data_IF_958431037505
#
_entry.id   IF_958431037505
#
_cell.length_a   1.000
_cell.length_b   1.000
_cell.length_c   1.000
_cell.angle_alpha   90.00
_cell.angle_beta   90.00
_cell.angle_gamma   90.00
#
_symmetry.space_group_name_H-M   'P 1'
#
loop_
_entity.id
_entity.type
_entity.pdbx_description
1 polymer ?
#
# COMPACT_ATOMS: atom_id res chain seq x y z
N UNK A 1 -6.65 19.83 37.57
CA UNK A 1 -7.27 18.71 36.93
C UNK A 1 -7.84 17.94 37.63
N UNK A 2 -8.82 17.14 37.57
CA UNK A 2 -9.45 16.34 38.04
C UNK A 2 -9.14 15.01 37.78
N UNK A 3 -8.63 13.87 38.45
CA UNK A 3 -8.39 12.49 38.12
C UNK A 3 -9.42 12.36 37.09
N UNK A 4 -10.35 12.67 36.43
CA UNK A 4 -11.21 12.23 35.10
C UNK A 4 -10.49 13.12 34.15
N UNK A 5 -9.09 14.10 33.96
CA UNK A 5 -9.03 14.80 33.49
C UNK A 5 -7.55 13.52 32.74
N UNK A 6 -7.02 13.36 34.00
CA UNK A 6 -5.63 12.82 34.10
C UNK A 6 -5.85 10.87 33.02
N UNK A 7 -7.43 10.67 33.62
CA UNK A 7 -7.57 9.22 33.28
C UNK A 7 -7.70 9.29 31.54
N UNK A 8 -8.60 10.34 31.02
CA UNK A 8 -8.44 10.86 29.36
C UNK A 8 -7.54 11.15 28.86
N UNK A 9 -6.40 12.15 29.69
CA UNK A 9 -5.49 12.53 28.69
C UNK A 9 -3.94 10.73 29.11
N UNK A 10 -4.27 10.07 29.64
CA UNK A 10 -3.78 8.80 29.79
C UNK A 10 -4.52 7.74 28.80
N UNK A 11 -5.76 7.64 28.63
CA UNK A 11 -6.47 7.07 27.58
C UNK A 11 -6.37 7.65 26.52
N UNK A 12 -5.95 8.96 26.08
CA UNK A 12 -5.76 9.66 24.63
C UNK A 12 -3.85 9.02 24.30
N UNK A 13 -3.04 9.22 25.67
CA UNK A 13 -1.96 8.25 25.11
C UNK A 13 -1.77 7.10 24.59
N UNK A 14 -2.56 6.29 25.48
CA UNK A 14 -2.98 4.62 25.24
C UNK A 14 -3.23 4.65 23.22
N UNK A 15 -3.54 5.42 22.70
CA UNK A 15 -4.35 5.55 21.88
C UNK A 15 -3.21 5.77 20.57
N UNK A 16 -1.84 6.58 20.61
CA UNK A 16 -0.66 5.79 19.94
C UNK A 16 -1.02 4.69 19.57
N UNK A 17 -0.55 4.72 18.38
CA UNK A 17 -0.31 2.90 18.17
C UNK A 17 1.25 2.98 18.14
N UNK A 18 1.50 1.89 19.13
CA UNK A 18 3.04 1.51 19.37
C UNK A 18 3.48 0.55 17.73
N UNK A 19 4.39 1.15 17.23
CA UNK A 19 4.84 0.06 16.08
C UNK A 19 5.33 0.66 14.93
N UNK A 20 6.14 0.00 13.78
CA UNK A 20 6.10 0.12 12.62
C UNK A 20 5.10 0.19 11.73
N UNK A 21 4.38 0.93 10.58
CA UNK A 21 3.94 0.86 9.25
C UNK A 21 4.94 1.15 7.99
N UNK A 22 4.89 -0.30 7.44
CA UNK A 22 6.08 -0.07 6.64
C UNK A 22 4.96 0.02 4.48
N UNK A 23 5.41 0.95 4.58
CA UNK A 23 5.08 1.13 2.86
C UNK A 23 5.66 0.50 1.42
N UNK A 24 5.63 0.00 0.84
CA UNK A 24 6.09 -0.31 -0.03
C UNK A 24 5.84 0.58 -1.56
N UNK A 25 7.02 1.14 -1.93
CA UNK A 25 6.58 2.16 -3.18
C UNK A 25 6.29 3.75 -2.68
N UNK A 26 6.38 3.94 -1.20
CA UNK A 26 6.26 5.20 -0.44
C UNK A 26 6.17 6.44 -1.02
N UNK A 27 7.22 6.38 -2.28
CA UNK A 27 7.82 7.86 -2.47
C UNK A 27 7.17 8.73 -3.46
N UNK A 28 5.74 8.65 -3.79
CA UNK A 28 5.02 9.38 -4.01
C UNK A 28 3.42 8.40 -4.72
N UNK A 29 2.69 9.70 -5.19
CA UNK A 29 1.50 8.76 -5.40
C UNK A 29 0.76 8.08 -4.63
N UNK A 30 -0.18 6.97 -4.43
CA UNK A 30 -0.85 6.32 -3.78
C UNK A 30 0.07 6.01 -2.57
N UNK A 31 1.32 5.82 -2.59
CA UNK A 31 1.95 5.02 -1.66
C UNK A 31 2.60 6.62 -0.57
N UNK A 32 2.98 7.59 -1.33
CA UNK A 32 2.71 8.57 -0.52
C UNK A 32 1.76 9.45 0.57
N UNK A 33 0.55 8.98 -0.12
CA UNK A 33 -0.55 9.40 0.61
C UNK A 33 -1.08 8.77 1.81
N UNK A 34 -0.63 7.22 1.22
CA UNK A 34 -0.59 6.01 2.63
C UNK A 34 0.00 6.62 3.86
N UNK A 35 1.32 6.75 3.24
CA UNK A 35 2.69 7.11 4.47
C UNK A 35 2.13 8.42 5.39
N UNK A 36 1.72 9.16 4.73
CA UNK A 36 1.11 10.63 5.16
C UNK A 36 -0.21 10.30 6.06
N UNK A 37 -0.95 9.53 5.61
CA UNK A 37 -2.12 8.81 6.39
C UNK A 37 -1.90 8.00 7.77
N UNK A 38 -0.61 7.16 7.28
CA UNK A 38 -0.59 6.61 8.69
C UNK A 38 0.26 7.45 9.33
N UNK A 39 1.23 8.52 9.23
CA UNK A 39 2.14 9.18 10.09
C UNK A 39 1.11 10.11 10.61
N UNK A 40 0.18 10.58 10.00
CA UNK A 40 -0.88 11.46 10.83
C UNK A 40 -1.35 10.45 12.16
N UNK A 41 -1.77 9.35 11.44
CA UNK A 41 -2.00 8.43 12.89
C UNK A 41 -1.76 7.89 14.04
N UNK A 42 -0.19 8.55 13.85
CA UNK A 42 0.95 8.61 15.07
C UNK A 42 1.91 6.92 14.52
N UNK A 43 1.54 6.10 14.08
CA UNK A 43 2.84 5.13 13.44
C UNK A 43 4.04 5.73 13.00
N UNK A 44 5.29 5.12 13.31
CA UNK A 44 6.20 5.51 12.99
C UNK A 44 6.27 4.67 11.42
N UNK A 45 6.83 5.55 10.31
CA UNK A 45 6.50 5.00 8.80
C UNK A 45 7.54 4.97 8.12
N UNK A 46 8.14 3.18 7.38
CA UNK A 46 9.38 3.07 6.90
C UNK A 46 8.58 3.12 5.73
N UNK A 47 9.15 4.19 5.07
CA UNK A 47 8.69 4.65 3.68
C UNK A 47 9.88 3.84 2.54
N UNK A 48 9.65 3.11 1.99
CA UNK A 48 10.11 2.14 0.76
C UNK A 48 10.07 3.04 -0.15
N UNK A 49 11.49 3.33 -1.08
CA UNK A 49 11.56 3.57 -2.42
C UNK A 49 12.44 2.69 -3.34
N UNK A 50 12.61 3.23 -4.51
CA UNK A 50 13.94 1.91 -5.32
C UNK A 50 14.97 2.70 -5.96
N UNK A 51 14.10 4.39 -6.54
CA UNK A 51 15.22 4.93 -6.89
C UNK A 51 15.14 6.49 -6.59
N UNK A 52 13.94 6.87 -6.02
CA UNK A 52 13.71 8.39 -6.00
C UNK A 52 13.88 8.43 -4.37
N UNK A 53 15.15 9.11 -4.14
CA UNK A 53 15.80 8.90 -2.90
C UNK A 53 14.94 10.40 -2.60
N UNK A 54 15.73 11.55 -3.29
CA UNK A 54 14.57 12.73 -2.95
C UNK A 54 13.08 12.76 -2.71
N UNK A 55 12.13 12.22 -3.69
CA UNK A 55 11.12 12.58 -3.17
C UNK A 55 10.48 11.39 -1.71
N UNK A 56 11.53 10.60 -1.44
CA UNK A 56 11.13 9.61 -0.23
C UNK A 56 11.48 10.37 0.78
N UNK A 57 12.61 11.55 0.86
CA UNK A 57 13.16 11.86 1.74
C UNK A 57 12.08 13.23 1.86
N UNK A 58 11.55 13.86 0.72
CA UNK A 58 10.02 15.10 0.76
C UNK A 58 9.02 14.06 1.54
N UNK A 59 8.38 12.83 1.54
CA UNK A 59 7.67 12.11 1.93
C UNK A 59 8.15 12.38 4.22
N UNK A 60 9.05 11.51 3.56
CA UNK A 60 9.77 11.51 5.31
C UNK A 60 9.88 12.92 6.53
N UNK A 61 10.28 14.03 5.15
CA UNK A 61 10.35 15.42 6.20
C UNK A 61 8.79 16.02 6.12
N UNK A 62 8.20 15.45 5.32
CA UNK A 62 6.26 15.86 5.61
C UNK A 62 5.89 15.47 6.62
N UNK A 63 5.87 14.39 6.84
CA UNK A 63 5.44 13.35 8.18
C UNK A 63 6.28 13.80 9.82
N UNK A 64 7.49 14.24 9.53
CA UNK A 64 8.57 14.87 10.64
C UNK A 64 7.97 15.92 10.72
N UNK A 65 7.71 17.25 9.79
CA UNK A 65 7.62 18.19 10.03
C UNK A 65 5.55 18.19 11.04
N UNK A 66 4.94 17.24 10.29
CA UNK A 66 3.62 17.42 11.16
C UNK A 66 3.67 16.43 12.50
N UNK A 67 4.77 16.64 12.92
CA UNK A 67 4.82 15.95 14.58
C UNK A 67 4.71 14.28 14.44
N UNK A 68 5.08 13.78 13.02
CA UNK A 68 5.21 11.97 13.34
C UNK A 68 6.33 11.64 13.01
N UNK A 69 6.81 10.17 12.71
CA UNK A 69 8.33 9.81 12.95
C UNK A 69 8.27 9.31 11.59
N UNK A 70 9.05 8.77 10.68
CA UNK A 70 9.13 8.29 9.68
C UNK A 70 10.96 8.03 9.23
N UNK A 71 10.87 7.29 8.28
CA UNK A 71 12.32 7.10 7.57
C UNK A 71 12.31 6.23 6.38
N UNK A 72 13.07 6.55 5.45
CA UNK A 72 12.79 5.82 4.37
C UNK A 72 14.35 4.60 3.95
N UNK A 73 13.89 3.96 3.04
CA UNK A 73 14.76 2.61 2.65
C UNK A 73 14.73 2.27 1.29
N UNK A 74 15.63 1.85 0.59
CA UNK A 74 15.87 1.76 -1.11
C UNK A 74 15.81 0.03 -0.99
N UNK A 75 15.10 -0.17 -2.04
CA UNK A 75 15.43 -1.75 -2.12
C UNK A 75 15.03 -2.14 -3.95
N UNK A 76 15.24 -2.82 -4.53
CA UNK A 76 14.62 -3.29 -5.69
C UNK A 76 13.98 -4.36 -5.58
N UNK A 77 12.60 -4.44 -5.73
CA UNK A 77 11.61 -5.13 -6.39
C UNK A 77 11.32 -5.92 -7.31
N UNK A 78 12.34 -5.82 -8.46
CA UNK A 78 12.54 -6.82 -9.40
C UNK A 78 13.62 -8.04 -9.07
N UNK A 79 14.22 -8.01 -8.08
CA UNK A 79 15.42 -9.14 -7.60
C UNK A 79 14.73 -9.96 -7.34
N UNK A 80 15.38 -11.28 -7.57
CA UNK A 80 14.35 -12.58 -7.29
C UNK A 80 14.50 -13.04 -5.85
N UNK A 81 15.24 -11.92 -4.91
CA UNK A 81 15.05 -11.95 -3.48
C UNK A 81 14.97 -11.13 -2.81
N UNK A 82 13.82 -10.31 -3.62
CA UNK A 82 13.65 -9.18 -3.17
C UNK A 82 12.93 -9.34 -2.10
N UNK A 83 12.44 -10.11 -1.04
CA UNK A 83 12.15 -10.07 0.48
C UNK A 83 13.27 -10.00 1.16
N UNK A 84 14.58 -11.10 1.09
CA UNK A 84 15.21 -10.60 1.83
C UNK A 84 16.33 -9.60 1.94
N UNK A 85 16.34 -8.89 0.76
CA UNK A 85 16.80 -7.84 0.80
C UNK A 85 16.52 -6.36 1.04
N UNK A 86 14.73 -6.84 0.62
CA UNK A 86 14.13 -5.53 1.06
C UNK A 86 13.81 -4.99 3.15
N UNK A 87 14.07 -6.65 3.93
CA UNK A 87 14.49 -6.56 5.07
C UNK A 87 15.65 -6.05 5.75
N UNK A 88 16.74 -6.63 4.84
CA UNK A 88 18.14 -6.15 5.07
C UNK A 88 18.73 -4.80 4.80
N UNK A 89 17.73 -3.90 3.75
CA UNK A 89 17.83 -2.66 3.80
C UNK A 89 16.95 -1.98 4.65
N UNK A 90 15.69 -2.57 5.22
CA UNK A 90 14.41 -2.22 6.24
C UNK A 90 15.49 -1.91 7.58
N UNK A 91 16.34 -3.00 7.76
CA UNK A 91 17.20 -3.12 9.34
C UNK A 91 18.33 -2.11 9.28
N UNK A 92 18.95 -1.68 8.30
CA UNK A 92 20.14 -0.81 7.90
C UNK A 92 19.57 0.63 7.86
N UNK A 93 18.60 0.51 7.64
CA UNK A 93 18.00 2.30 7.80
C UNK A 93 17.30 2.27 9.25
N UNK A 94 16.26 1.37 9.96
CA UNK A 94 15.63 1.45 10.79
C UNK A 94 16.56 2.06 12.59
N UNK A 95 17.72 0.93 12.19
CA UNK A 95 18.60 1.29 13.60
C UNK A 95 18.30 0.89 14.55
N UNK A 96 17.97 1.60 15.54
CA UNK A 96 17.54 1.65 16.60
C UNK A 96 16.05 0.87 16.56
N UNK A 97 15.18 1.04 15.98
CA UNK A 97 14.17 1.04 15.55
C UNK A 97 13.71 -0.74 14.67
N UNK A 98 14.94 -1.41 14.26
CA UNK A 98 14.87 -2.58 13.85
C UNK A 98 14.68 -3.80 14.63
N UNK A 99 14.17 -3.63 15.75
CA UNK A 99 13.49 -4.70 16.38
C UNK A 99 11.76 -3.93 16.95
N UNK A 100 11.55 -3.05 16.72
CA UNK A 100 10.42 -2.73 16.84
C UNK A 100 8.91 -3.44 16.31
N UNK A 101 7.95 -3.72 16.38
CA UNK A 101 7.03 -4.53 15.77
C UNK A 101 6.52 -4.02 14.73
N UNK A 102 6.23 -4.82 13.32
CA UNK A 102 5.71 -4.28 12.07
C UNK A 102 4.46 -4.40 12.27
N UNK A 103 3.50 -3.07 13.10
CA UNK A 103 2.06 -3.14 13.09
C UNK A 103 1.36 -3.28 12.23
N UNK A 104 1.77 -2.76 10.77
CA UNK A 104 1.04 -2.30 9.18
C UNK A 104 2.15 -2.91 7.71
N UNK A 105 1.72 -3.61 7.38
CA UNK A 105 2.82 -3.83 6.41
C UNK A 105 1.68 -3.34 4.99
N UNK A 106 1.85 -2.30 4.04
CA UNK A 106 1.10 -1.75 2.92
C UNK A 106 2.03 -2.53 1.49
N UNK A 107 1.63 -3.46 1.10
CA UNK A 107 2.27 -3.76 -0.39
C UNK A 107 1.74 -2.94 -1.34
N UNK A 108 2.12 -1.37 -1.62
CA UNK A 108 1.64 -0.76 -2.40
C UNK A 108 2.72 -0.53 -3.92
N UNK A 109 3.78 -0.52 -3.73
CA UNK A 109 4.78 -0.86 -5.23
C UNK A 109 4.37 -1.90 -6.30
N UNK A 110 4.20 -1.30 -7.40
CA UNK A 110 3.97 -1.84 -8.69
C UNK A 110 4.54 -0.97 -9.41
N UNK A 111 4.76 -1.86 -10.62
CA UNK A 111 4.76 -1.12 -11.98
C UNK A 111 3.34 -1.88 -13.06
N UNK A 112 3.27 -0.82 -14.38
CA UNK A 112 2.30 -1.15 -15.33
C UNK A 112 3.00 -1.07 -16.36
N UNK A 113 2.46 -2.07 -17.53
CA UNK A 113 2.83 -2.79 -18.85
C UNK A 113 1.83 -2.41 -19.68
N UNK A 114 1.63 -1.29 -20.65
CA UNK A 114 0.42 -1.24 -21.48
C UNK A 114 1.22 -2.31 -22.94
N UNK A 115 0.28 -2.74 -23.14
CA UNK A 115 -0.02 -4.02 -24.07
C UNK A 115 -1.14 -4.99 -24.22
N UNK A 116 -1.44 -5.34 -25.38
CA UNK A 116 -2.48 -6.42 -25.69
C UNK A 116 -2.26 -7.49 -25.65
N UNK A 117 -2.50 -8.97 -25.78
CA UNK A 117 -1.85 -9.84 -25.63
C UNK A 117 -0.50 -10.13 -26.47
N UNK A 118 -1.09 -9.64 -27.89
CA UNK A 118 0.00 -10.11 -29.17
C UNK A 118 1.31 -9.09 -28.84
N UNK A 119 1.28 -7.95 -27.96
CA UNK A 119 2.29 -7.16 -27.73
C UNK A 119 2.76 -7.41 -26.69
N UNK A 120 2.30 -7.66 -25.45
CA UNK A 120 2.67 -8.40 -24.06
C UNK A 120 3.96 -9.85 -24.30
N UNK A 121 5.07 -9.12 -24.44
CA UNK A 121 6.09 -10.20 -24.03
C UNK A 121 6.15 -10.86 -22.86
N UNK A 122 6.86 -12.16 -22.72
CA UNK A 122 7.41 -13.02 -21.80
C UNK A 122 8.12 -12.34 -20.59
N UNK A 123 8.86 -11.32 -21.22
CA UNK A 123 9.94 -10.41 -19.86
C UNK A 123 9.07 -9.69 -19.24
N UNK A 124 8.17 -8.78 -19.89
CA UNK A 124 7.08 -8.23 -19.19
C UNK A 124 6.12 -8.67 -18.40
N UNK A 125 5.33 -9.80 -18.68
CA UNK A 125 4.52 -10.42 -17.54
C UNK A 125 5.68 -11.34 -16.59
N UNK A 126 6.74 -11.72 -16.70
CA UNK A 126 7.45 -11.79 -15.83
C UNK A 126 7.86 -10.54 -14.72
N UNK A 127 8.34 -9.84 -15.20
CA UNK A 127 8.82 -8.33 -14.43
C UNK A 127 7.70 -7.78 -13.77
N UNK A 128 6.37 -7.81 -14.26
CA UNK A 128 4.95 -7.74 -13.42
C UNK A 128 4.77 -8.19 -12.58
N UNK A 129 4.73 -9.66 -13.25
CA UNK A 129 4.69 -11.04 -11.70
C UNK A 129 5.78 -10.69 -10.57
N UNK A 130 6.54 -10.65 -11.31
CA UNK A 130 7.70 -10.75 -10.17
C UNK A 130 7.44 -8.89 -8.95
N UNK A 131 7.32 -7.78 -9.51
CA UNK A 131 7.10 -6.79 -8.93
C UNK A 131 5.58 -6.92 -7.97
N UNK A 132 4.51 -7.12 -9.11
CA UNK A 132 2.98 -6.73 -8.44
C UNK A 132 2.84 -8.12 -7.45
N UNK A 133 3.61 -9.04 -7.61
CA UNK A 133 2.63 -9.94 -6.91
C UNK A 133 3.60 -11.32 -6.20
N UNK A 134 4.95 -11.40 -6.73
CA UNK A 134 6.38 -12.19 -6.37
C UNK A 134 6.83 -11.50 -4.72
N UNK A 135 7.27 -10.37 -5.21
CA UNK A 135 8.02 -9.54 -4.02
C UNK A 135 7.03 -9.23 -2.35
N UNK A 136 5.30 -8.80 -3.22
CA UNK A 136 5.04 -8.87 -1.82
C UNK A 136 4.67 -10.44 -1.24
N UNK A 137 4.60 -10.99 -2.00
CA UNK A 137 4.74 -12.80 -0.97
C UNK A 137 6.18 -12.97 -0.28
N UNK A 138 7.03 -12.43 -0.93
CA UNK A 138 8.38 -12.48 -0.53
C UNK A 138 8.61 -11.81 0.62
N UNK A 139 7.95 -10.59 0.47
CA UNK A 139 8.33 -9.47 1.32
C UNK A 139 7.34 -9.90 2.98
N UNK A 140 6.09 -10.28 2.71
CA UNK A 140 5.17 -10.72 3.81
C UNK A 140 6.20 -12.51 4.51
N UNK A 141 6.37 -13.50 3.33
CA UNK A 141 6.92 -14.24 3.91
C UNK A 141 8.00 -13.67 5.09
N UNK A 142 8.89 -13.13 4.60
CA UNK A 142 10.23 -12.48 5.68
C UNK A 142 9.39 -11.75 6.63
N UNK A 143 8.71 -10.88 6.51
CA UNK A 143 7.63 -10.30 7.67
C UNK A 143 7.19 -11.06 8.76
N UNK A 144 6.83 -12.36 8.38
CA UNK A 144 6.29 -12.86 9.71
C UNK A 144 6.56 -12.81 11.33
N UNK A 145 8.32 -13.09 11.50
CA UNK A 145 8.75 -12.77 12.50
C UNK A 145 8.86 -11.88 13.29
N UNK A 146 8.68 -10.52 12.32
CA UNK A 146 8.29 -9.16 12.91
C UNK A 146 7.06 -8.31 12.79
N UNK A 147 5.94 -9.27 12.31
CA UNK A 147 5.17 -8.78 12.31
C UNK A 147 4.34 -8.67 13.77
N UNK A 148 3.82 -7.82 14.30
CA UNK A 148 2.91 -7.83 15.06
C UNK A 148 1.67 -8.68 15.60
N UNK A 149 1.47 -9.46 16.43
CA UNK A 149 -0.11 -10.35 17.04
C UNK A 149 -1.07 -9.13 16.68
N UNK A 150 -2.38 -8.71 15.89
CA UNK A 150 -3.13 -7.91 15.77
C UNK A 150 -2.48 -7.37 14.61
N UNK A 151 -1.80 -7.45 14.22
CA UNK A 151 -1.25 -6.55 12.59
C UNK A 151 -2.38 -6.54 11.86
N UNK A 152 -1.79 -5.81 10.42
CA UNK A 152 -2.75 -5.87 9.34
C UNK A 152 -1.19 -5.65 8.60
N UNK A 153 -2.46 -6.56 7.47
CA UNK A 153 -1.50 -5.99 5.44
C UNK A 153 -2.36 -5.82 4.96
N UNK A 154 -2.26 -5.03 4.37
CA UNK A 154 -3.26 -4.32 3.27
C UNK A 154 -2.42 -4.36 1.86
N UNK A 155 -2.89 -5.13 0.62
CA UNK A 155 -2.01 -5.43 -0.38
C UNK A 155 -3.00 -4.13 -1.39
N UNK A 156 -2.37 -3.35 -1.81
CA UNK A 156 -2.63 -2.61 -2.84
C UNK A 156 -2.98 -2.99 -4.40
N UNK A 157 -4.29 -3.82 -4.29
CA UNK A 157 -4.53 -4.12 -6.00
C UNK A 157 -4.93 -3.15 -7.23
N UNK A 158 -5.37 -3.39 -7.94
CA UNK A 158 -6.20 -2.80 -9.05
C UNK A 158 -7.53 -2.79 -9.29
N UNK A 159 -8.43 -1.49 -9.49
CA UNK A 159 -9.89 -1.94 -10.63
C UNK A 159 -9.57 -2.78 -11.95
N UNK A 160 -8.38 -3.05 -12.60
CA UNK A 160 -8.43 -3.58 -13.52
C UNK A 160 -8.21 -5.34 -13.27
N UNK A 161 -8.33 -5.34 -12.17
CA UNK A 161 -8.34 -6.68 -11.66
C UNK A 161 -9.83 -7.30 -11.80
N UNK A 162 -10.46 -6.89 -11.87
CA UNK A 162 -12.04 -6.74 -11.90
C UNK A 162 -12.97 -6.13 -13.22
N UNK A 163 -12.34 -5.21 -13.98
CA UNK A 163 -12.36 -4.93 -14.59
C UNK A 163 -11.75 -5.51 -16.33
N UNK A 164 -12.13 -5.77 -17.55
CA UNK A 164 -12.16 -6.03 -18.54
C UNK A 164 -11.06 -5.11 -19.49
N UNK A 165 -10.11 -5.15 -18.95
CA UNK A 165 -9.00 -4.16 -19.57
C UNK A 165 -7.97 -4.72 -20.47
N UNK A 166 -8.21 -5.09 -22.05
CA UNK A 166 -7.31 -5.48 -23.03
C UNK A 166 -6.03 -4.54 -23.16
N UNK A 167 -5.91 -3.24 -22.78
CA UNK A 167 -4.50 -3.02 -23.45
C UNK A 167 -3.52 -2.74 -21.80
N UNK A 168 -3.89 -3.41 -20.75
CA UNK A 168 -2.88 -3.81 -19.59
C UNK A 168 -2.93 -5.32 -19.27
N UNK A 169 -3.32 -6.09 -19.87
CA UNK A 169 -3.53 -7.45 -19.79
C UNK A 169 -2.53 -7.91 -19.13
N UNK A 170 -1.25 -8.07 -19.00
CA UNK A 170 -0.33 -8.81 -18.59
C UNK A 170 -0.59 -7.99 -17.08
N UNK A 171 -0.62 -6.59 -16.32
CA UNK A 171 -0.95 -5.75 -15.41
C UNK A 171 -1.54 -6.62 -14.82
N UNK A 172 -3.30 -6.28 -15.23
CA UNK A 172 -4.07 -6.81 -14.85
C UNK A 172 -4.14 -8.73 -14.40
N UNK A 173 -3.41 -9.80 -14.45
CA UNK A 173 -2.85 -11.07 -14.49
C UNK A 173 -2.33 -10.59 -12.88
N UNK A 174 -1.31 -10.17 -12.93
CA UNK A 174 -0.23 -9.67 -11.47
C UNK A 174 -1.12 -9.19 -10.70
N UNK A 175 -2.05 -7.91 -10.98
CA UNK A 175 -2.81 -7.59 -10.23
C UNK A 175 -3.91 -8.63 -9.14
N UNK A 176 -4.22 -9.78 -10.50
CA UNK A 176 -5.05 -10.61 -10.03
C UNK A 176 -4.32 -11.52 -9.40
N UNK A 177 -3.31 -12.18 -10.03
CA UNK A 177 -2.27 -13.18 -8.57
C UNK A 177 -1.75 -12.28 -7.14
N UNK A 178 -1.53 -11.18 -6.74
CA UNK A 178 -1.82 -10.48 -5.82
C UNK A 178 -3.12 -10.44 -4.86
N UNK A 179 -4.51 -10.26 -5.82
CA UNK A 179 -5.67 -10.64 -4.98
C UNK A 179 -5.68 -12.32 -4.56
N UNK A 180 -5.67 -13.06 -5.25
CA UNK A 180 -5.78 -14.56 -4.77
C UNK A 180 -4.87 -15.45 -3.39
N UNK A 181 -3.86 -14.36 -3.37
CA UNK A 181 -2.72 -14.42 -1.77
C UNK A 181 -3.51 -14.20 -0.21
N UNK A 182 -4.52 -12.91 -0.69
CA UNK A 182 -4.89 -12.46 0.46
C UNK A 182 -5.60 -13.43 1.03
N UNK A 183 -6.65 -14.46 0.43
CA UNK A 183 -7.99 -14.95 1.33
C UNK A 183 -6.80 -15.92 1.99
N UNK A 184 -6.17 -16.94 1.47
CA UNK A 184 -5.14 -17.88 2.03
C UNK A 184 -4.36 -17.40 2.99
N UNK A 185 -4.04 -15.90 3.01
CA UNK A 185 -3.05 -15.19 3.99
C UNK A 185 -3.90 -14.98 4.94
N UNK A 186 -5.29 -14.58 4.59
CA UNK A 186 -5.96 -14.43 5.68
C UNK A 186 -6.35 -15.55 6.88
N UNK A 187 -6.61 -16.62 6.49
CA UNK A 187 -6.52 -17.93 7.12
C UNK A 187 -5.29 -18.10 7.78
N UNK A 188 -4.41 -18.09 7.40
CA UNK A 188 -3.41 -18.23 8.00
C UNK A 188 -2.75 -17.83 8.91
N UNK A 189 -2.99 -16.21 9.10
CA UNK A 189 -2.55 -15.60 10.03
C UNK A 189 -3.45 -15.02 10.69
N UNK A 190 -4.95 -15.34 10.87
CA UNK A 190 -5.73 -15.48 11.96
C UNK A 190 -5.85 -15.67 13.16
N UNK A 191 -4.77 -17.02 13.33
CA UNK A 191 -5.06 -17.10 14.83
C UNK A 191 -4.07 -16.04 16.00
N UNK A 192 -2.82 -15.36 14.86
CA UNK A 192 -2.23 -14.51 15.45
C UNK A 192 -2.88 -13.07 15.65
N UNK A 193 -4.41 -12.89 15.03
CA UNK A 193 -5.16 -11.72 15.06
C UNK A 193 -4.57 -10.82 13.94
N UNK A 194 -4.04 -11.61 12.80
CA UNK A 194 -3.40 -10.25 11.59
C UNK A 194 -4.64 -10.39 11.18
N UNK A 195 -5.17 -9.03 10.30
CA UNK A 195 -6.06 -9.38 8.89
C UNK A 195 -4.65 -9.28 7.96
N UNK A 196 -5.61 -9.44 7.06
CA UNK A 196 -5.19 -9.63 5.49
C UNK A 196 -5.88 -9.34 4.47
N UNK A 197 -5.83 -7.96 4.09
CA UNK A 197 -7.05 -7.15 3.25
C UNK A 197 -6.44 -6.60 1.72
N UNK A 198 -6.95 -6.77 0.51
CA UNK A 198 -7.10 -6.09 -0.44
C UNK A 198 -7.71 -4.82 -0.83
N UNK A 199 -7.09 -3.77 -1.49
CA UNK A 199 -8.28 -2.64 -1.91
C UNK A 199 -7.81 -2.62 -3.04
N UNK A 200 -8.84 -2.20 -4.00
CA UNK A 200 -8.72 -1.83 -6.09
C UNK A 200 -9.01 -0.35 -5.79
N UNK A 201 -7.80 0.14 -6.18
CA UNK A 201 -7.87 1.82 -6.71
C UNK A 201 -8.60 1.63 -7.51
N UNK A 202 -9.16 3.15 -7.82
CA UNK A 202 -9.38 3.41 -9.48
C UNK A 202 -8.69 4.04 -10.43
N UNK A 203 -9.19 4.26 -11.02
CA UNK A 203 -7.91 5.66 -12.31
C UNK A 203 -7.77 6.67 -10.95
N UNK A 204 -6.58 6.74 -10.69
CA UNK A 204 -6.01 8.17 -10.00
C UNK A 204 -5.01 9.02 -10.56
N UNK A 205 -5.11 10.14 -10.37
CA UNK A 205 -4.03 11.12 -10.88
C UNK A 205 -2.99 10.58 -10.23
N UNK A 206 -1.86 10.41 -10.37
CA UNK A 206 -0.63 9.85 -10.44
C UNK A 206 0.44 10.08 -11.18
N UNK A 207 1.96 9.92 -11.42
CA UNK A 207 2.77 9.44 -12.61
C UNK A 207 2.65 8.45 -13.00
N UNK A 208 1.94 7.37 -12.80
CA UNK A 208 2.08 6.25 -13.46
C UNK A 208 0.86 6.41 -14.46
N UNK A 209 -0.19 7.02 -14.28
CA UNK A 209 -1.08 7.33 -15.20
C UNK A 209 -0.90 8.73 -15.99
N UNK A 210 0.20 9.37 -15.90
CA UNK A 210 0.47 11.00 -16.22
C UNK A 210 0.56 11.19 -17.75
N UNK A 211 1.15 9.91 -18.00
CA UNK A 211 1.77 9.95 -19.70
C UNK A 211 0.21 9.66 -20.69
N UNK A 212 -1.27 8.98 -20.17
CA UNK A 212 -2.40 9.07 -20.94
C UNK A 212 -2.95 9.80 -19.96
N UNK A 213 -3.43 10.52 -19.04
CA UNK A 213 -4.18 11.08 -18.59
C UNK A 213 -4.15 12.64 -18.40
N UNK A 214 -2.84 12.97 -18.05
CA UNK A 214 -2.70 14.72 -17.71
C UNK A 214 -2.64 15.51 -19.39
N UNK A 215 -3.68 16.33 -19.50
CA UNK A 215 -3.66 17.11 -20.35
C UNK A 215 -4.81 16.10 -20.94
N UNK A 216 -5.16 14.63 -21.19
CA UNK A 216 -6.20 14.47 -22.04
C UNK A 216 -8.00 14.55 -21.26
N UNK A 217 -8.44 15.70 -21.53
CA UNK A 217 -9.74 15.90 -20.93
C UNK A 217 -10.79 14.84 -21.43
N UNK A 218 -10.81 14.28 -22.08
CA UNK A 218 -10.93 13.21 -23.04
C UNK A 218 -11.51 11.69 -22.20
N UNK A 219 -10.15 11.40 -21.98
CA UNK A 219 -10.36 10.52 -20.86
C UNK A 219 -10.22 10.54 -19.67
N UNK A 220 -9.90 11.90 -19.09
CA UNK A 220 -10.60 12.40 -17.60
C UNK A 220 -12.44 12.19 -17.97
N UNK A 221 -13.35 12.61 -18.78
CA UNK A 221 -14.42 13.09 -18.57
C UNK A 221 -14.96 11.18 -18.93
N UNK A 222 -14.32 10.66 -19.66
CA UNK A 222 -14.64 8.63 -19.90
C UNK A 222 -14.85 8.37 -18.49
N UNK A 223 -13.34 8.58 -17.66
CA UNK A 223 -13.35 7.65 -16.27
C UNK A 223 -14.47 8.24 -15.10
N UNK A 224 -14.55 9.82 -15.01
CA UNK A 224 -15.71 10.34 -14.59
C UNK A 224 -17.09 9.98 -14.59
N UNK A 225 -17.18 9.88 -15.68
CA UNK A 225 -18.53 9.25 -16.25
C UNK A 225 -18.78 8.31 -15.82
N UNK A 226 -17.73 6.64 -15.70
CA UNK A 226 -17.61 6.02 -15.45
C UNK A 226 -18.06 5.55 -13.99
N UNK A 227 -17.73 6.43 -13.17
CA UNK A 227 -17.75 6.47 -11.43
C UNK A 227 -18.82 6.96 -11.15
N UNK A 228 -19.49 6.20 -10.22
CA UNK A 228 -20.91 6.56 -8.93
C UNK A 228 -20.66 8.07 -8.21
N UNK A 229 -19.72 8.31 -8.38
CA UNK A 229 -18.97 9.12 -7.51
C UNK A 229 -18.19 10.75 -8.52
N UNK A 230 -18.66 10.60 -9.41
CA UNK A 230 -18.54 11.45 -11.01
C UNK A 230 -17.47 12.31 -10.33
N UNK A 231 -16.11 11.75 -9.97
CA UNK A 231 -14.95 12.60 -9.80
C UNK A 231 -13.71 11.77 -9.90
N UNK A 232 -12.62 11.79 -10.31
CA UNK A 232 -11.35 11.39 -10.33
C UNK A 232 -10.95 11.16 -8.92
N UNK A 233 -10.58 9.70 -8.73
CA UNK A 233 -9.69 9.46 -7.10
C UNK A 233 -8.50 10.58 -7.22
N UNK A 234 -8.60 10.86 -6.11
CA UNK A 234 -7.42 11.59 -5.57
C UNK A 234 -6.68 10.43 -4.22
N UNK A 235 -5.05 10.17 -4.55
CA UNK A 235 -4.24 9.83 -3.47
C UNK A 235 -4.94 9.21 -2.08
N UNK A 236 -5.27 10.49 -1.57
CA UNK A 236 -5.81 10.35 -0.46
C UNK A 236 -7.03 9.54 -0.27
N UNK A 237 -7.58 9.49 -1.17
CA UNK A 237 -9.25 8.44 -0.52
C UNK A 237 -8.63 6.91 -0.50
N UNK A 238 -7.35 6.78 -1.43
CA UNK A 238 -6.80 5.21 -1.18
C UNK A 238 -6.41 5.39 0.38
N UNK A 239 -5.64 6.60 0.64
CA UNK A 239 -4.87 6.67 2.19
C UNK A 239 -5.55 6.44 2.84
N UNK A 240 -6.90 6.83 2.63
CA UNK A 240 -8.01 7.00 3.93
C UNK A 240 -8.79 5.46 4.26
N UNK A 241 -8.74 4.71 3.14
CA UNK A 241 -9.58 3.03 2.92
C UNK A 241 -8.12 2.23 3.79
N UNK A 242 -6.99 2.34 3.48
CA UNK A 242 -5.63 2.17 3.78
C UNK A 242 -5.98 2.10 5.52
N UNK A 243 -6.30 3.29 5.91
CA UNK A 243 -5.99 4.11 7.65
C UNK A 243 -7.28 3.20 7.87
N UNK A 244 -8.68 3.29 7.53
CA UNK A 244 -9.62 2.34 8.07
C UNK A 244 -9.65 0.97 8.04
N UNK A 245 -9.05 0.14 7.02
CA UNK A 245 -8.19 -0.97 7.49
C UNK A 245 -7.20 -1.44 8.17
N UNK A 246 -6.15 -0.64 8.80
CA UNK A 246 -5.70 -0.82 9.18
C UNK A 246 -6.01 -0.47 11.32
N UNK A 247 -7.09 0.57 10.86
CA UNK A 247 -7.94 0.92 11.99
C UNK A 247 -7.88 -0.36 13.45
N UNK A 248 -8.77 -0.18 14.49
CA UNK A 248 -9.46 -1.02 15.63
C UNK A 248 -10.94 -1.73 14.86
N UNK A 249 -11.36 -0.52 14.21
CA UNK A 249 -12.76 -0.33 13.76
C UNK A 249 -13.09 -1.97 12.52
N UNK A 250 -12.15 -2.22 12.04
CA UNK A 250 -11.63 -2.90 10.91
C UNK A 250 -10.98 -4.64 11.19
N UNK A 251 -11.16 -4.73 12.93
CA UNK A 251 -10.31 -5.48 13.69
C UNK A 251 -11.48 -7.51 12.99
N UNK A 252 -12.77 -6.98 12.09
CA UNK A 252 -13.72 -8.55 12.25
C UNK A 252 -13.14 -8.28 10.42
N UNK A 253 -12.76 -7.41 9.74
CA UNK A 253 -12.86 -7.42 7.85
C UNK A 253 -11.37 -7.99 8.06
N UNK A 254 -11.33 -9.12 7.77
CA UNK A 254 -9.97 -10.56 6.71
C UNK A 254 -10.40 -11.14 5.57
N UNK A 255 -9.62 -11.18 4.64
CA UNK A 255 -9.32 -11.78 3.12
C UNK A 255 -10.37 -11.37 2.77
N UNK A 256 -10.89 -10.18 2.87
CA UNK A 256 -12.04 -9.21 1.57
C UNK A 256 -10.62 -8.75 0.38
N UNK A 257 -11.90 -8.31 -0.67
CA UNK A 257 -11.45 -7.24 -1.66
C UNK A 257 -11.86 -5.91 -1.82
N UNK A 258 -11.57 -4.96 -1.14
CA UNK A 258 -12.34 -3.79 -1.02
C UNK A 258 -12.34 -3.30 -2.42
N UNK A 259 -12.76 -2.61 -2.98
CA UNK A 259 -13.45 -1.82 -4.36
C UNK A 259 -13.57 -0.14 -3.38
N UNK A 260 -12.42 0.44 -3.56
CA UNK A 260 -12.00 1.36 -3.77
C UNK A 260 -11.63 2.66 -5.02
N UNK A 261 -13.10 2.25 -6.06
CA UNK A 261 -12.65 2.78 -7.45
C UNK A 261 -13.66 4.20 -7.54
N UNK A 262 -14.51 4.69 -6.42
CA UNK A 262 -15.54 5.69 -6.66
C UNK A 262 -16.70 5.01 -7.40
N UNK A 263 -16.87 3.71 -7.25
CA UNK A 263 -18.24 2.97 -7.89
C UNK A 263 -17.92 2.61 -9.29
N UNK A 264 -16.71 2.64 -9.79
CA UNK A 264 -16.58 2.74 -11.34
C UNK A 264 -17.00 1.46 -12.18
N UNK A 265 -18.14 1.13 -13.15
CA UNK A 265 -18.93 0.28 -13.33
C UNK A 265 -19.51 -0.72 -12.62
N UNK A 266 -20.22 0.36 -11.71
CA UNK A 266 -21.19 -0.75 -10.80
C UNK A 266 -22.12 -1.60 -11.98
#
# INVERSE_FOLDING_TARGET
MSDTDLRDIEALDARKPDGIAVVTGGSRGIGAAIADRLGAEGYTVAVHYRQDEAAAADVVGKIVAAGGAAFSFAADLAEPDSGTAFWAAYDAAAGELRDAPVRILVNNAGIVVDGVIEETSAEDVNRLLQINATAPFLIIKEALPRLADGGRVVNVSSGAARLPMPGIIGYTMSKGALEALTGPLAQHLGPRGITVNAIRPGTTDTDMNAHWLRGNSEAIAGRVAARALRRMGDPTDVGDVVVLLASHDARWITGQIIDATGGERL
#
